data_IF_807641620129
#
_entry.id   IF_807641620129
#
_cell.length_a   1.000
_cell.length_b   1.000
_cell.length_c   1.000
_cell.angle_alpha   90.00
_cell.angle_beta   90.00
_cell.angle_gamma   90.00
#
_symmetry.space_group_name_H-M   'P 1'
#
loop_
_entity.id
_entity.type
_entity.pdbx_description
1 polymer ?
#
# COMPACT_ATOMS: atom_id res chain seq x y z
N UNK A 1 -12.46 5.73 -9.96
CA UNK A 1 -12.25 5.60 -9.24
C UNK A 1 -12.00 3.91 -8.70
N UNK A 2 -11.12 3.15 -9.43
CA UNK A 2 -10.95 1.45 -9.15
C UNK A 2 -10.82 1.22 -7.76
N UNK A 3 -11.71 0.56 -7.11
CA UNK A 3 -11.69 -0.13 -5.71
C UNK A 3 -11.29 -1.06 -5.73
N UNK A 4 -10.03 -1.71 -5.16
CA UNK A 4 -9.64 -3.07 -5.19
C UNK A 4 -8.99 -3.71 -3.50
N UNK A 5 -8.99 -4.44 -3.83
CA UNK A 5 -8.43 -5.30 -2.21
C UNK A 5 -6.94 -5.91 -2.69
N UNK A 6 -5.64 -5.40 -2.16
CA UNK A 6 -4.35 -5.76 -2.45
C UNK A 6 -4.40 -7.36 -1.90
N UNK A 7 -3.46 -8.07 -2.64
CA UNK A 7 -2.58 -8.99 -1.89
C UNK A 7 -2.23 -9.14 -0.85
N UNK A 8 -1.96 -10.27 -0.11
CA UNK A 8 -1.17 -9.92 1.62
C UNK A 8 0.07 -9.53 0.87
N UNK A 9 0.60 -8.11 1.28
CA UNK A 9 2.04 -7.22 1.69
C UNK A 9 2.81 -7.64 2.85
N UNK A 10 4.04 -7.51 2.54
CA UNK A 10 4.82 -7.13 3.38
C UNK A 10 4.55 -5.52 4.33
N UNK A 11 4.12 -4.89 5.50
CA UNK A 11 3.63 -3.66 5.72
C UNK A 11 5.32 -3.38 5.83
N UNK A 12 5.48 -1.42 4.73
CA UNK A 12 6.89 -0.82 5.05
C UNK A 12 6.33 0.23 5.29
N UNK A 13 6.98 1.53 5.96
CA UNK A 13 6.63 2.83 6.11
C UNK A 13 5.29 3.33 7.14
N UNK A 14 4.87 2.39 7.80
CA UNK A 14 3.68 2.87 8.26
C UNK A 14 3.25 3.70 8.84
N UNK A 15 2.47 4.67 8.33
CA UNK A 15 1.96 6.12 8.96
C UNK A 15 0.34 6.22 9.42
N UNK A 16 0.11 5.13 10.31
CA UNK A 16 -1.41 5.07 10.31
C UNK A 16 -2.46 5.46 11.60
N UNK A 17 -1.17 5.20 12.65
CA UNK A 17 -1.83 6.23 13.95
C UNK A 17 -1.33 7.76 13.95
N UNK A 18 -0.38 7.89 13.43
CA UNK A 18 0.26 9.07 13.59
C UNK A 18 0.17 9.29 11.76
N UNK A 19 -0.10 10.70 11.32
CA UNK A 19 0.34 11.01 10.13
C UNK A 19 1.87 11.09 9.53
N UNK A 20 1.84 11.59 8.65
CA UNK A 20 3.03 12.31 8.12
C UNK A 20 2.97 13.83 7.63
N UNK A 21 3.71 14.67 8.56
CA UNK A 21 3.27 16.04 8.12
C UNK A 21 4.52 16.40 7.01
N UNK A 22 3.66 16.83 6.19
CA UNK A 22 4.55 17.26 5.07
C UNK A 22 5.11 18.44 5.08
N UNK A 23 6.36 18.88 3.90
CA UNK A 23 6.98 19.89 4.31
C UNK A 23 5.65 21.94 4.10
N UNK A 24 4.72 20.95 3.01
CA UNK A 24 4.07 21.99 3.13
C UNK A 24 2.53 22.27 4.38
N UNK A 25 3.09 21.76 5.41
CA UNK A 25 2.55 21.54 6.58
C UNK A 25 0.93 20.20 6.52
N UNK A 26 0.79 20.00 4.97
CA UNK A 26 -0.35 19.26 5.26
C UNK A 26 0.16 17.77 5.48
N UNK A 27 -1.09 17.00 6.68
CA UNK A 27 -0.72 15.87 7.10
C UNK A 27 -1.59 14.47 6.37
N UNK A 28 -0.79 13.49 6.44
CA UNK A 28 -1.16 12.80 5.08
C UNK A 28 -1.03 11.33 5.68
N UNK A 29 -1.71 10.09 6.10
CA UNK A 29 -2.00 8.59 6.27
C UNK A 29 -1.10 8.12 5.06
N UNK A 30 -0.38 7.12 5.18
CA UNK A 30 0.48 6.33 4.49
C UNK A 30 0.75 5.07 4.64
N UNK A 31 0.73 4.41 4.38
CA UNK A 31 1.80 2.90 3.46
C UNK A 31 2.90 2.45 2.56
N UNK A 32 3.44 1.81 2.86
CA UNK A 32 4.10 0.98 1.90
C UNK A 32 4.04 -0.75 1.65
N UNK A 33 3.33 -1.02 0.72
CA UNK A 33 3.22 -2.35 0.75
C UNK A 33 3.96 -2.85 -0.18
N UNK A 34 4.51 -3.94 -0.05
CA UNK A 34 6.22 -4.75 -0.04
C UNK A 34 5.38 -6.37 -0.83
N UNK A 35 6.02 -6.90 -1.76
CA UNK A 35 5.51 -8.22 -2.56
C UNK A 35 6.79 -8.43 -2.80
N UNK A 36 6.59 -9.83 -2.37
CA UNK A 36 8.17 -10.54 -3.25
C UNK A 36 7.77 -11.59 -4.25
N UNK A 37 6.69 -11.66 -4.81
CA UNK A 37 6.09 -12.42 -6.04
C UNK A 37 5.63 -11.49 -7.26
N UNK A 38 5.53 -11.82 -8.11
CA UNK A 38 5.48 -11.02 -9.47
C UNK A 38 4.39 -11.81 -9.60
N UNK A 39 3.93 -12.88 -9.17
CA UNK A 39 2.67 -13.07 -9.82
C UNK A 39 1.31 -12.22 -8.90
N UNK A 40 1.67 -12.36 -7.48
CA UNK A 40 0.66 -11.55 -6.63
C UNK A 40 0.27 -10.28 -7.07
N UNK A 41 1.10 -9.53 -7.91
CA UNK A 41 1.08 -8.55 -8.33
C UNK A 41 1.15 -8.28 -9.75
N UNK A 42 0.99 -9.10 -10.71
CA UNK A 42 0.45 -9.21 -11.68
C UNK A 42 -1.00 -8.56 -12.25
N UNK A 43 -1.95 -8.54 -11.49
CA UNK A 43 -3.37 -8.58 -11.21
C UNK A 43 -3.17 -6.34 -11.19
N UNK A 44 -2.39 -5.94 -10.14
CA UNK A 44 -2.37 -4.49 -10.05
C UNK A 44 -1.22 -3.76 -10.69
N UNK A 45 -0.64 -4.83 -11.62
CA UNK A 45 0.25 -4.31 -12.69
C UNK A 45 -0.57 -4.01 -14.18
N UNK A 46 -1.44 -4.91 -14.43
CA UNK A 46 -2.51 -4.71 -15.60
C UNK A 46 -3.65 -3.78 -15.14
N UNK A 47 -3.82 -3.48 -14.00
CA UNK A 47 -4.84 -2.15 -13.48
C UNK A 47 -4.59 -0.88 -14.08
N UNK A 48 -2.59 -0.62 -13.63
CA UNK A 48 -2.05 0.40 -13.27
C UNK A 48 -2.04 1.04 -15.11
N UNK A 49 -1.43 -0.10 -16.04
CA UNK A 49 -1.19 -0.25 -17.34
C UNK A 49 -2.50 0.25 -18.01
N UNK A 50 -3.53 0.02 -17.27
CA UNK A 50 -4.92 0.50 -17.70
C UNK A 50 -5.15 1.96 -17.79
N UNK A 51 -4.90 2.72 -16.60
CA UNK A 51 -4.39 4.02 -16.41
C UNK A 51 -3.69 4.88 -16.47
N UNK A 52 -2.44 4.33 -17.38
CA UNK A 52 -1.47 4.86 -17.24
C UNK A 52 -1.08 5.80 -18.56
N UNK A 53 -1.20 6.97 -18.47
CA UNK A 53 -0.87 8.15 -19.53
C UNK A 53 1.26 7.42 -20.17
N UNK A 54 0.58 8.15 -21.42
CA UNK A 54 2.12 6.81 -22.53
C UNK A 54 3.37 7.35 -21.54
N UNK A 55 3.62 8.55 -20.52
CA UNK A 55 5.00 8.40 -20.40
C UNK A 55 4.47 8.89 -18.62
N UNK A 56 3.40 8.31 -18.58
CA UNK A 56 3.17 8.50 -16.93
C UNK A 56 3.90 7.73 -15.79
N UNK A 57 4.11 8.39 -14.96
CA UNK A 57 4.92 7.92 -13.32
C UNK A 57 3.83 6.49 -12.77
N UNK A 58 4.92 5.09 -12.59
CA UNK A 58 4.17 4.06 -11.99
C UNK A 58 3.89 4.64 -10.46
N UNK A 59 3.00 4.15 -9.63
CA UNK A 59 2.91 4.26 -8.32
C UNK A 59 3.48 2.83 -7.13
N UNK A 60 3.65 2.09 -8.33
CA UNK A 60 4.61 0.80 -8.14
C UNK A 60 5.21 0.79 -8.71
N UNK A 61 6.69 0.35 -7.71
CA UNK A 61 8.02 0.23 -8.18
C UNK A 61 8.84 -0.43 -7.28
N UNK A 62 9.62 -0.86 -8.93
CA UNK A 62 10.49 -2.10 -8.56
C UNK A 62 11.84 -2.19 -7.70
N UNK A 63 11.93 -3.24 -6.66
CA UNK A 63 13.29 -2.41 -5.92
C UNK A 63 14.17 -3.77 -5.99
N UNK A 64 15.80 -3.66 -6.01
CA UNK A 64 16.49 -5.01 -6.37
C UNK A 64 16.82 -4.83 -4.10
N UNK A 65 16.90 -6.14 -4.56
CA UNK A 65 17.21 -6.04 -2.66
C UNK A 65 18.26 -7.39 -2.83
N UNK A 66 19.01 -7.83 -1.97
CA UNK A 66 19.68 -8.74 -1.50
C UNK A 66 19.42 -9.99 -1.81
N UNK A 67 17.77 -10.51 -1.66
CA UNK A 67 17.25 -11.57 -1.55
C UNK A 67 16.36 -11.43 -3.13
N UNK A 68 16.74 -10.77 -4.32
CA UNK A 68 15.77 -10.40 -5.17
C UNK A 68 14.71 -9.73 -5.56
N UNK A 69 14.69 -9.36 -6.41
CA UNK A 69 13.03 -8.35 -6.45
C UNK A 69 12.19 -8.08 -6.09
N UNK A 70 11.90 -7.07 -5.50
CA UNK A 70 10.38 -6.78 -4.86
C UNK A 70 10.20 -5.77 -5.47
N UNK A 71 8.33 -5.54 -5.50
CA UNK A 71 7.23 -4.66 -6.16
C UNK A 71 7.05 -3.82 -4.65
N UNK A 72 6.82 -2.44 -4.76
CA UNK A 72 6.41 -1.33 -3.47
C UNK A 72 5.66 -0.85 -4.13
N UNK A 73 4.28 -0.17 -3.17
CA UNK A 73 3.34 0.61 -3.76
C UNK A 73 2.99 1.08 -2.91
N UNK A 74 3.18 2.74 -2.63
CA UNK A 74 3.12 3.95 -1.55
C UNK A 74 1.25 4.04 -1.81
N UNK A 75 0.83 3.74 -0.64
CA UNK A 75 -0.81 4.12 -0.76
C UNK A 75 -1.04 5.24 0.81
N UNK A 76 -1.61 6.40 -0.09
CA UNK A 76 -2.07 7.57 1.22
C UNK A 76 -3.70 8.13 0.72
N UNK A 77 -3.76 9.15 2.01
CA UNK A 77 -5.33 9.09 2.43
C UNK A 77 -5.03 10.43 3.13
N UNK A 78 -6.09 10.96 3.32
CA UNK A 78 -5.82 12.20 4.15
C UNK A 78 -6.67 12.21 5.38
N UNK A 79 -7.08 11.14 5.64
CA UNK A 79 -8.08 10.81 7.03
C UNK A 79 -7.64 9.57 7.98
N UNK A 80 -7.62 9.11 8.84
CA UNK A 80 -6.83 8.00 9.55
C UNK A 80 -7.84 6.81 9.08
N UNK A 81 -6.93 5.91 8.65
CA UNK A 81 -7.72 4.49 8.19
C UNK A 81 -7.70 3.52 9.00
N UNK A 82 -9.01 2.63 9.04
CA UNK A 82 -9.61 2.04 9.96
C UNK A 82 -7.82 0.75 10.10
N UNK A 83 -7.66 -0.15 10.59
CA UNK A 83 -7.27 -1.09 11.31
C UNK A 83 -7.95 -2.07 11.63
N UNK A 84 -8.41 -3.40 10.69
CA UNK A 84 -9.32 -4.45 11.17
C UNK A 84 -8.19 -5.53 11.32
N UNK A 85 -8.92 -6.27 12.26
CA UNK A 85 -8.05 -7.69 12.30
C UNK A 85 -8.54 -9.00 11.66
N UNK A 86 -7.55 -10.06 11.36
CA UNK A 86 -7.82 -10.77 10.60
C UNK A 86 -9.32 -11.21 10.30
N UNK A 87 -10.40 -11.47 10.71
CA UNK A 87 -11.75 -11.46 10.70
C UNK A 87 -12.46 -10.44 10.19
N UNK A 88 -11.95 -9.64 9.88
CA UNK A 88 -12.85 -8.17 8.93
C UNK A 88 -13.81 -7.50 10.55
N UNK A 89 -14.29 -7.81 11.42
CA UNK A 89 -15.25 -7.98 12.25
C UNK A 89 -14.90 -6.99 13.31
N UNK A 90 -13.49 -6.97 13.88
CA UNK A 90 -13.03 -6.75 15.04
C UNK A 90 -11.75 -5.31 14.58
N UNK A 91 -11.90 -4.17 15.31
CA UNK A 91 -10.68 -3.40 15.26
C UNK A 91 -9.23 -4.23 15.64
N UNK A 92 -8.47 -3.91 14.83
CA UNK A 92 -7.14 -4.57 15.44
C UNK A 92 -6.38 -3.37 16.75
N UNK A 93 -6.16 -4.21 17.55
CA UNK A 93 -5.76 -2.98 19.12
C UNK A 93 -4.44 -2.54 19.12
N UNK A 94 -3.80 -2.42 18.42
CA UNK A 94 -2.31 -2.59 18.30
C UNK A 94 -1.68 -1.73 16.94
N UNK A 95 -0.80 -0.74 17.50
CA UNK A 95 0.05 -0.06 16.35
C UNK A 95 0.35 -0.90 14.85
N UNK A 96 0.04 -0.58 14.33
CA UNK A 96 0.58 -1.65 12.71
C UNK A 96 2.54 -1.13 12.97
N UNK A 97 3.06 -2.61 12.61
CA UNK A 97 4.99 -1.96 12.68
C UNK A 97 5.32 -2.39 10.85
N UNK A 98 6.42 -1.71 10.97
CA UNK A 98 7.54 -2.32 9.43
C UNK A 98 7.48 -3.88 9.81
N UNK A 99 7.16 -4.67 8.75
CA UNK A 99 7.04 -6.26 8.88
C UNK A 99 5.65 -7.10 8.71
N UNK A 100 4.87 -6.38 9.47
CA UNK A 100 3.32 -6.99 9.37
C UNK A 100 2.49 -7.48 8.01
N UNK A 101 2.45 -8.45 8.14
CA UNK A 101 1.72 -8.41 7.23
C UNK A 101 0.06 -8.28 6.77
N UNK A 102 -0.04 -7.60 5.66
CA UNK A 102 -1.41 -6.89 6.08
C UNK A 102 -1.67 -7.20 4.35
N UNK A 103 -3.39 -6.64 4.33
CA UNK A 103 -4.23 -6.43 2.69
C UNK A 103 -4.68 -4.63 3.33
N UNK A 104 -4.71 -4.17 2.21
CA UNK A 104 -5.38 -2.68 1.90
C UNK A 104 -6.60 -2.49 1.03
N UNK A 105 -7.26 -2.43 1.48
CA UNK A 105 -8.17 -1.57 0.48
C UNK A 105 -7.45 -0.69 -0.24
N UNK A 106 -7.67 -0.22 -1.38
CA UNK A 106 -6.91 0.45 -2.15
C UNK A 106 -7.59 1.17 -3.23
N UNK A 107 -7.57 2.53 -3.71
CA UNK A 107 -7.78 3.15 -5.36
C UNK A 107 -6.66 3.79 -6.20
N UNK A 108 -7.10 3.32 -7.00
CA UNK A 108 -5.82 3.88 -8.50
C UNK A 108 -7.07 5.01 -9.40
N UNK A 109 -6.14 6.20 -9.47
CA UNK A 109 -6.39 6.97 -10.12
C UNK A 109 -4.90 7.57 -10.77
N UNK A 110 -5.49 8.21 -12.11
CA UNK A 110 -4.84 8.88 -13.16
C UNK A 110 -5.11 10.13 -12.64
N UNK A 111 -3.43 11.01 -13.07
CA UNK A 111 -3.50 12.58 -12.77
C UNK A 111 -2.45 12.75 -13.92
N UNK A 112 -3.04 14.39 -14.61
CA UNK A 112 -2.09 14.60 -15.81
C UNK A 112 -1.23 15.94 -15.01
N UNK A 113 -1.69 16.42 -14.29
CA UNK A 113 -0.92 17.07 -13.67
C UNK A 113 0.83 17.06 -13.03
N UNK A 114 1.60 17.78 -13.02
CA UNK A 114 2.97 17.26 -12.64
C UNK A 114 3.71 16.15 -12.75
N UNK A 115 3.87 16.17 -14.51
CA UNK A 115 4.32 15.13 -15.24
C UNK A 115 3.62 13.78 -15.34
N UNK A 116 2.40 13.76 -14.66
CA UNK A 116 1.08 13.10 -15.31
C UNK A 116 1.48 11.14 -14.45
N UNK A 117 0.71 10.39 -14.30
CA UNK A 117 0.59 9.29 -13.99
C UNK A 117 0.02 8.53 -13.28
N UNK A 118 -0.04 7.52 -12.41
CA UNK A 118 -1.14 7.04 -11.35
C UNK A 118 -0.62 7.31 -10.38
N UNK A 119 -1.57 7.33 -9.02
CA UNK A 119 -1.45 7.37 -7.75
C UNK A 119 -2.16 5.99 -7.10
N UNK A 120 -1.68 5.56 -5.88
CA UNK A 120 -2.49 4.72 -5.20
C UNK A 120 -3.29 5.42 -3.75
N UNK A 121 -4.62 5.46 -3.98
CA UNK A 121 -5.38 5.89 -2.68
C UNK A 121 -5.34 4.51 -1.67
N UNK A 122 -5.04 4.81 -0.23
CA UNK A 122 -5.41 4.28 1.07
C UNK A 122 -6.99 3.93 1.10
N UNK A 123 -7.35 2.65 1.26
CA UNK A 123 -8.50 2.60 2.22
C UNK A 123 -8.61 1.89 3.61
N UNK A 124 -9.28 1.07 4.06
CA UNK A 124 -8.68 0.33 5.17
C UNK A 124 -8.20 -0.62 5.06
N UNK A 125 -7.27 -1.40 6.47
CA UNK A 125 -6.72 -2.20 6.48
C UNK A 125 -6.87 -3.05 7.23
N UNK A 126 -6.20 -4.15 6.80
CA UNK A 126 -6.31 -5.51 7.33
C UNK A 126 -5.39 -6.22 7.93
N UNK A 127 -5.24 -6.45 9.06
CA UNK A 127 -4.23 -6.75 9.63
C UNK A 127 -4.29 -8.44 9.44
N UNK A 128 -3.07 -9.13 9.13
CA UNK A 128 -3.30 -10.84 9.40
C UNK A 128 -2.41 -11.29 10.02
N UNK A 129 -0.76 -10.92 10.26
CA UNK A 129 -0.18 -11.59 10.76
C UNK A 129 1.16 -10.35 11.57
N UNK A 130 1.61 -10.60 12.82
CA UNK A 130 3.03 -10.06 12.94
C UNK A 130 4.47 -9.92 12.28
N UNK A 131 5.11 -9.39 11.73
CA UNK A 131 6.25 -9.72 11.63
C UNK A 131 6.82 -10.54 12.12
N UNK A 132 7.42 -11.59 11.88
CA UNK A 132 8.29 -12.66 11.94
C UNK A 132 7.32 -13.75 13.41
N UNK A 133 6.57 -14.04 13.21
CA UNK A 133 5.46 -15.44 13.80
C UNK A 133 5.63 -16.42 12.90
N UNK A 134 6.37 -17.14 12.14
CA UNK A 134 6.51 -18.23 11.73
C UNK A 134 5.25 -18.98 12.76
N UNK A 135 4.50 -19.57 12.79
CA UNK A 135 4.38 -20.73 13.71
C UNK A 135 4.71 -21.76 13.89
N UNK A 136 5.59 -22.21 14.78
CA UNK A 136 6.49 -22.92 15.29
C UNK A 136 5.51 -24.30 15.61
#
# INVERSE_FOLDING_TARGET
MTQLITPPAVLRDPFVDQPETRESGDQLYHITLEFSAIEAVRPLIKQIEKLMPKNGASPLRVIKTEAGRVWRIKLRRPDQPKVLGPDLETLHPHPLKDGDLVRAQMGLMSYANLGAGVVGYLGDIQFLSEAGREEV
#
